data_IF_813271184851
#
_entry.id   IF_813271184851
#
_cell.length_a   1.000
_cell.length_b   1.000
_cell.length_c   1.000
_cell.angle_alpha   90.00
_cell.angle_beta   90.00
_cell.angle_gamma   90.00
#
_symmetry.space_group_name_H-M   'P 1'
#
loop_
_entity.id
_entity.type
_entity.pdbx_description
1 polymer ?
#
# COMPACT_ATOMS: atom_id res chain seq x y z
N UNK A 1 -16.72 -8.01 32.96
CA UNK A 1 -15.60 -7.16 31.85
C UNK A 1 -16.08 -7.86 30.33
N UNK A 2 -16.63 -7.25 29.24
CA UNK A 2 -16.65 -7.81 28.20
C UNK A 2 -15.38 -6.98 26.98
N UNK A 3 -14.23 -8.19 26.67
CA UNK A 3 -13.40 -7.94 25.95
C UNK A 3 -14.25 -7.32 24.65
N UNK A 4 -14.24 -6.42 24.08
CA UNK A 4 -15.06 -6.37 22.87
C UNK A 4 -13.91 -6.83 21.49
N UNK A 5 -14.31 -7.54 21.22
CA UNK A 5 -13.40 -8.45 20.57
C UNK A 5 -13.36 -7.40 19.02
N UNK A 6 -12.17 -6.67 18.56
CA UNK A 6 -11.92 -5.82 17.52
C UNK A 6 -11.94 -6.75 16.31
N UNK A 7 -13.11 -6.44 15.69
CA UNK A 7 -13.91 -7.09 14.34
C UNK A 7 -13.15 -6.07 13.26
N UNK A 8 -12.68 -6.29 12.10
CA UNK A 8 -12.83 -5.59 10.80
C UNK A 8 -14.06 -4.86 10.53
N UNK A 9 -14.66 -5.01 10.91
CA UNK A 9 -16.00 -4.21 11.44
C UNK A 9 -16.13 -3.11 12.28
N UNK A 10 -15.21 -3.01 12.99
CA UNK A 10 -14.82 -2.28 14.59
C UNK A 10 -13.84 -0.75 13.58
N UNK A 11 -13.07 -1.49 13.07
CA UNK A 11 -11.87 -0.94 12.02
C UNK A 11 -12.33 0.30 11.20
N UNK A 12 -13.14 -0.50 10.30
CA UNK A 12 -14.49 0.02 9.54
C UNK A 12 -15.45 1.36 9.64
N UNK A 13 -15.59 1.13 10.72
CA UNK A 13 -16.82 1.99 11.32
C UNK A 13 -16.27 3.43 11.90
N UNK A 14 -15.15 3.11 12.85
CA UNK A 14 -14.27 3.96 13.06
C UNK A 14 -13.60 4.95 11.72
N UNK A 15 -12.60 4.18 10.92
CA UNK A 15 -12.56 4.97 9.71
C UNK A 15 -13.39 5.56 8.95
N UNK A 16 -14.71 5.23 8.80
CA UNK A 16 -15.74 6.27 8.37
C UNK A 16 -16.38 6.73 9.23
N UNK A 17 -15.93 7.02 10.50
CA UNK A 17 -16.67 8.19 11.70
C UNK A 17 -15.82 9.11 11.55
N UNK A 18 -14.25 8.45 11.36
CA UNK A 18 -13.59 10.19 11.54
C UNK A 18 -13.30 10.43 10.17
N UNK A 19 -13.51 9.80 8.91
CA UNK A 19 -13.92 10.35 7.52
C UNK A 19 -14.67 11.36 7.66
N UNK A 20 -16.07 11.08 8.10
CA UNK A 20 -16.81 11.62 7.89
C UNK A 20 -16.94 12.61 9.13
N UNK A 21 -16.60 12.87 10.05
CA UNK A 21 -16.39 14.03 11.07
C UNK A 21 -15.18 15.52 10.21
N UNK A 22 -14.86 15.06 9.44
CA UNK A 22 -13.96 15.81 8.15
C UNK A 22 -14.21 15.22 6.92
N UNK A 23 -15.28 14.93 6.41
CA UNK A 23 -15.40 14.75 5.13
C UNK A 23 -14.90 16.01 4.26
N UNK A 24 -15.03 17.05 4.26
CA UNK A 24 -14.22 18.17 3.18
C UNK A 24 -12.92 18.25 3.23
N UNK A 25 -12.21 18.12 4.49
CA UNK A 25 -10.87 17.95 4.51
C UNK A 25 -10.15 16.87 3.85
N UNK A 26 -10.82 15.60 4.14
CA UNK A 26 -10.31 14.28 3.51
C UNK A 26 -10.94 14.12 2.18
N UNK A 27 -12.10 14.75 1.96
CA UNK A 27 -11.95 14.90 0.14
C UNK A 27 -11.13 15.57 -0.38
N UNK A 28 -10.85 16.95 0.31
CA UNK A 28 -9.97 17.93 -0.55
C UNK A 28 -8.21 17.04 -0.60
N UNK A 29 -8.25 16.41 0.19
CA UNK A 29 -6.85 15.62 -0.07
C UNK A 29 -6.93 14.54 -0.44
N UNK A 30 -8.36 13.90 -1.42
CA UNK A 30 -8.42 12.74 -2.00
C UNK A 30 -8.03 13.02 -3.42
N UNK A 31 -8.82 14.76 -3.85
CA UNK A 31 -8.70 14.98 -5.01
C UNK A 31 -8.10 15.68 -5.33
N UNK A 32 -6.74 16.12 -4.64
CA UNK A 32 -5.31 16.16 -4.61
C UNK A 32 -4.71 15.36 -4.71
N UNK A 33 -4.60 14.62 -4.64
CA UNK A 33 -3.05 13.42 -3.79
C UNK A 33 -3.72 12.05 -5.08
N UNK A 34 -5.14 11.51 -4.19
CA UNK A 34 -5.48 10.29 -4.47
C UNK A 34 -6.38 9.94 -5.97
N UNK A 35 -6.90 11.21 -6.70
CA UNK A 35 -7.53 11.80 -7.52
C UNK A 35 -6.57 11.35 -8.91
N UNK A 36 -5.83 12.29 -9.07
CA UNK A 36 -4.37 12.33 -9.87
C UNK A 36 -3.70 10.65 -9.86
N UNK A 37 -3.36 10.37 -9.04
CA UNK A 37 -3.01 8.54 -8.65
C UNK A 37 -4.10 7.63 -9.16
N UNK A 38 -5.15 7.88 -8.59
CA UNK A 38 -6.43 6.99 -9.24
C UNK A 38 -6.65 6.73 -11.06
N UNK A 39 -6.74 7.90 -11.20
CA UNK A 39 -6.92 8.05 -12.80
C UNK A 39 -5.40 7.58 -13.55
N UNK A 40 -4.38 7.72 -13.36
CA UNK A 40 -3.26 7.20 -13.40
C UNK A 40 -3.45 5.82 -13.80
N UNK A 41 -3.65 5.14 -12.63
CA UNK A 41 -3.62 3.88 -12.22
C UNK A 41 -4.40 2.68 -13.45
N UNK A 42 -5.62 3.64 -13.32
CA UNK A 42 -6.89 3.14 -14.58
C UNK A 42 -6.56 3.39 -15.67
N UNK A 43 -5.67 4.68 -15.99
CA UNK A 43 -4.94 4.63 -17.45
C UNK A 43 -4.01 4.16 -17.94
N UNK A 44 -3.49 3.81 -16.94
CA UNK A 44 -1.78 2.57 -16.88
C UNK A 44 -1.87 1.99 -17.73
N UNK A 45 -2.79 0.62 -18.44
CA UNK A 45 -2.73 -0.16 -18.91
C UNK A 45 -2.81 0.22 -20.63
N UNK A 46 -3.47 1.52 -20.75
CA UNK A 46 -3.43 2.07 -22.29
C UNK A 46 -1.79 2.84 -22.37
N UNK A 47 -1.33 3.34 -21.27
CA UNK A 47 -0.55 4.49 -21.55
C UNK A 47 1.41 2.94 -21.58
N UNK A 48 1.12 2.47 -21.20
CA UNK A 48 2.41 1.18 -21.33
C UNK A 48 2.44 0.86 -22.17
N UNK A 49 1.80 0.42 -23.47
CA UNK A 49 2.36 0.12 -24.94
C UNK A 49 2.70 1.54 -25.58
N UNK A 50 2.32 2.99 -25.36
CA UNK A 50 2.47 3.90 -25.50
C UNK A 50 3.67 4.18 -25.35
N UNK A 51 4.00 4.10 -24.06
CA UNK A 51 5.34 4.73 -23.32
C UNK A 51 7.13 3.71 -23.77
N UNK A 52 6.05 2.43 -23.69
CA UNK A 52 7.19 1.68 -24.23
C UNK A 52 7.57 1.76 -25.80
N UNK A 53 8.73 2.07 -25.69
CA UNK A 53 9.40 1.76 -27.22
C UNK A 53 9.10 0.50 -27.66
N UNK A 54 7.81 0.33 -28.44
CA UNK A 54 7.75 -1.22 -29.15
C UNK A 54 8.27 -1.53 -30.59
N UNK A 55 9.47 -1.44 -31.53
CA UNK A 55 9.53 -1.87 -32.47
C UNK A 55 8.21 -2.47 -32.91
N UNK A 56 7.74 -1.83 -33.91
CA UNK A 56 6.35 -2.63 -34.54
C UNK A 56 6.68 -4.32 -35.09
N UNK A 57 8.23 -4.95 -34.92
CA UNK A 57 8.57 -6.10 -35.50
C UNK A 57 7.69 -7.47 -34.94
N UNK A 58 7.49 -7.53 -33.59
CA UNK A 58 6.82 -8.58 -32.84
C UNK A 58 5.69 -9.09 -33.20
N UNK A 59 4.69 -8.15 -33.70
CA UNK A 59 3.67 -8.94 -34.64
C UNK A 59 3.48 -9.49 -35.99
N UNK A 60 5.02 -8.50 -35.97
CA UNK A 60 5.46 -9.37 -37.80
C UNK A 60 6.19 -9.79 -37.84
N UNK A 61 6.88 -10.72 -36.74
CA UNK A 61 7.50 -11.54 -36.52
C UNK A 61 6.46 -12.92 -36.47
N UNK A 62 6.00 -13.02 -35.80
CA UNK A 62 5.39 -14.60 -36.15
C UNK A 62 4.23 -14.29 -37.57
N UNK A 63 4.26 -13.84 -38.70
CA UNK A 63 3.86 -13.45 -39.69
C UNK A 63 5.44 -13.59 -40.84
N UNK A 64 6.45 -13.66 -39.93
CA UNK A 64 7.63 -13.69 -41.13
C UNK A 64 8.24 -15.13 -41.14
N UNK A 65 7.57 -16.46 -40.52
CA UNK A 65 8.58 -17.41 -40.72
C UNK A 65 8.30 -17.99 -41.77
N UNK A 66 8.40 -17.34 -42.94
CA UNK A 66 8.64 -17.88 -44.53
C UNK A 66 9.58 -17.41 -45.45
N UNK A 67 10.73 -17.14 -44.83
CA UNK A 67 12.49 -16.67 -45.39
C UNK A 67 12.89 -16.65 -44.89
N UNK A 68 14.56 -17.38 -45.00
CA UNK A 68 15.39 -17.22 -44.36
C UNK A 68 16.65 -16.22 -45.28
N UNK A 69 16.73 -14.72 -44.51
CA UNK A 69 18.38 -13.89 -44.84
C UNK A 69 18.74 -13.32 -43.29
N UNK A 70 20.33 -13.02 -43.19
CA UNK A 70 20.55 -13.09 -42.02
C UNK A 70 20.41 -11.74 -41.32
N UNK A 71 20.91 -11.66 -39.89
CA UNK A 71 21.01 -11.08 -39.01
C UNK A 71 22.03 -9.64 -39.05
N UNK A 72 21.52 -8.70 -38.92
CA UNK A 72 22.83 -8.16 -37.76
C UNK A 72 22.45 -8.10 -36.37
N UNK A 73 23.22 -8.10 -35.61
CA UNK A 73 23.93 -7.87 -33.93
C UNK A 73 22.43 -7.29 -33.44
N UNK A 74 22.32 -7.97 -32.13
CA UNK A 74 21.17 -7.63 -30.73
C UNK A 74 21.93 -6.32 -30.38
N UNK A 75 21.66 -4.84 -30.31
CA UNK A 75 22.03 -3.80 -29.34
C UNK A 75 20.92 -4.25 -28.40
N UNK A 76 21.22 -4.65 -27.10
CA UNK A 76 20.68 -4.97 -25.85
C UNK A 76 19.80 -3.70 -25.69
N UNK A 77 18.54 -3.41 -25.60
CA UNK A 77 17.39 -2.80 -25.61
C UNK A 77 17.45 -2.15 -24.05
N UNK A 78 17.92 -1.34 -23.66
CA UNK A 78 17.87 -0.95 -22.47
C UNK A 78 16.04 -1.08 -22.21
N UNK A 79 15.89 -1.89 -20.99
CA UNK A 79 14.20 -2.24 -20.58
C UNK A 79 13.43 -1.09 -20.27
N UNK A 80 13.90 0.41 -19.80
CA UNK A 80 13.11 1.27 -19.27
C UNK A 80 12.98 2.28 -19.82
N UNK A 81 12.23 2.84 -20.71
CA UNK A 81 12.03 4.70 -21.44
C UNK A 81 11.96 5.31 -20.73
N UNK A 82 12.73 6.39 -20.66
CA UNK A 82 12.41 7.40 -19.76
C UNK A 82 11.50 7.48 -18.98
N UNK A 83 10.44 8.30 -20.00
CA UNK A 83 9.24 8.49 -19.88
C UNK A 83 8.18 7.06 -19.06
N UNK A 84 8.24 5.85 -18.98
CA UNK A 84 7.90 5.01 -18.16
C UNK A 84 8.69 5.31 -16.75
N UNK A 85 9.93 5.42 -16.70
CA UNK A 85 10.65 5.55 -15.17
C UNK A 85 10.18 7.00 -14.36
N UNK A 86 9.75 8.27 -15.42
CA UNK A 86 8.95 9.28 -14.98
C UNK A 86 7.68 9.02 -14.53
N UNK A 87 6.78 8.55 -15.32
CA UNK A 87 5.20 7.31 -14.43
C UNK A 87 5.17 6.77 -13.34
N UNK A 88 6.21 6.02 -12.89
CA UNK A 88 6.49 4.91 -12.23
C UNK A 88 6.86 6.51 -10.30
N UNK A 89 7.68 6.84 -11.03
CA UNK A 89 8.15 8.21 -10.08
C UNK A 89 6.66 8.83 -9.45
N UNK A 90 6.29 9.66 -10.75
CA UNK A 90 4.73 10.20 -10.36
C UNK A 90 4.21 9.16 -9.97
N UNK A 91 3.55 8.10 -9.83
CA UNK A 91 3.18 7.34 -9.25
C UNK A 91 3.53 6.88 -7.33
N UNK A 92 4.64 6.67 -7.56
CA UNK A 92 5.65 6.76 -6.16
C UNK A 92 5.14 7.79 -5.47
N UNK A 93 5.61 9.13 -6.30
CA UNK A 93 5.81 10.21 -5.21
C UNK A 93 4.19 10.88 -4.53
N UNK A 94 3.06 10.51 -5.41
CA UNK A 94 1.67 11.11 -5.10
C UNK A 94 1.17 9.95 -4.48
N UNK A 95 1.84 8.63 -4.02
CA UNK A 95 0.87 7.57 -3.33
C UNK A 95 1.78 7.58 -1.66
N UNK A 96 2.97 8.30 -1.63
CA UNK A 96 3.73 8.79 -0.50
C UNK A 96 3.28 9.68 0.21
N UNK A 97 2.76 11.08 -0.86
CA UNK A 97 2.09 12.36 -0.54
C UNK A 97 0.64 11.90 0.18
N UNK A 98 0.07 11.26 -0.78
CA UNK A 98 -1.27 10.80 -0.54
C UNK A 98 -1.29 10.35 1.05
N UNK A 99 -0.68 9.09 1.74
CA UNK A 99 -0.45 8.17 2.76
C UNK A 99 0.04 9.03 4.06
N UNK A 100 1.00 9.81 3.33
CA UNK A 100 1.81 10.79 4.92
C UNK A 100 0.66 11.95 5.29
N UNK A 101 0.10 12.26 4.31
CA UNK A 101 -1.46 13.09 4.39
C UNK A 101 -2.42 12.84 5.00
N UNK A 102 -3.30 11.54 4.67
CA UNK A 102 -4.05 10.91 5.21
C UNK A 102 -3.85 10.40 6.46
N UNK A 103 -2.47 9.74 6.84
CA UNK A 103 -2.41 9.38 7.96
C UNK A 103 -2.28 10.60 9.50
N UNK A 104 -1.68 11.47 8.80
CA UNK A 104 -1.62 12.48 9.81
C UNK A 104 -2.60 13.31 9.88
N UNK A 105 -3.53 13.34 9.01
CA UNK A 105 -4.93 13.74 9.11
C UNK A 105 -5.74 12.97 10.21
N UNK A 106 -5.68 11.76 9.79
CA UNK A 106 -6.30 10.79 10.94
C UNK A 106 -5.99 10.78 12.31
N UNK A 107 -4.75 10.98 12.34
CA UNK A 107 -3.95 10.57 13.90
C UNK A 107 -4.57 12.01 14.64
N UNK A 108 -4.73 13.29 13.93
CA UNK A 108 -5.43 14.50 14.13
C UNK A 108 -6.27 14.36 14.34
N UNK A 109 -7.04 14.17 13.76
CA UNK A 109 -8.45 13.40 13.70
C UNK A 109 -9.24 12.57 14.82
N UNK A 110 -8.52 12.01 15.04
CA UNK A 110 -8.33 11.08 16.65
C UNK A 110 -8.49 11.46 17.53
N UNK A 111 -8.02 12.56 17.70
CA UNK A 111 -7.61 13.67 19.00
C UNK A 111 -8.43 14.46 18.91
N UNK A 112 -9.12 14.92 18.11
CA UNK A 112 -9.86 16.08 17.84
C UNK A 112 -9.57 17.46 17.60
N UNK A 113 -8.49 17.32 17.02
CA UNK A 113 -7.67 18.42 16.70
C UNK A 113 -8.05 19.20 15.29
N UNK A 114 -8.24 20.28 15.31
CA UNK A 114 -8.11 21.10 14.06
C UNK A 114 -6.99 20.82 12.88
N UNK A 115 -7.48 20.29 11.94
CA UNK A 115 -6.64 20.12 10.95
C UNK A 115 -5.87 21.09 10.14
N UNK A 116 -4.60 21.27 10.78
CA UNK A 116 -4.13 22.13 10.06
C UNK A 116 -3.10 21.56 8.89
N UNK A 117 -4.09 21.36 7.13
CA UNK A 117 -3.00 21.51 6.18
C UNK A 117 -2.04 21.37 5.87
N UNK A 118 -1.71 22.75 6.44
CA UNK A 118 -0.53 23.57 5.61
C UNK A 118 1.33 23.08 6.40
N UNK A 119 0.85 22.85 7.50
CA UNK A 119 2.28 22.23 8.81
C UNK A 119 2.10 20.93 8.47
N UNK A 120 1.04 19.98 8.07
CA UNK A 120 1.28 18.91 7.96
C UNK A 120 2.22 18.57 6.32
N UNK A 121 1.96 19.73 5.34
CA UNK A 121 2.24 19.22 3.70
C UNK A 121 3.65 20.02 4.50
N UNK A 122 4.07 21.15 5.10
CA UNK A 122 5.52 21.71 4.77
C UNK A 122 6.52 20.21 5.70
N UNK A 123 6.25 19.89 6.38
CA UNK A 123 7.03 18.67 7.13
C UNK A 123 7.13 17.46 5.89
N UNK A 124 6.21 17.09 5.14
CA UNK A 124 6.41 15.90 4.28
C UNK A 124 7.69 16.24 3.64
N UNK A 125 8.48 16.72 3.33
CA UNK A 125 9.74 16.64 2.71
C UNK A 125 11.03 15.56 3.51
N UNK A 126 10.46 16.29 5.19
CA UNK A 126 11.66 15.59 5.95
C UNK A 126 10.91 13.82 6.30
N UNK A 127 9.52 13.70 5.94
CA UNK A 127 9.27 12.36 5.89
C UNK A 127 9.42 11.70 4.83
N UNK A 128 9.66 12.33 3.67
CA UNK A 128 9.49 11.96 2.32
C UNK A 128 10.80 10.38 2.37
N UNK A 129 12.13 11.29 3.00
CA UNK A 129 13.47 10.13 2.94
C UNK A 129 13.33 8.62 3.37
N UNK A 130 12.68 9.26 4.70
CA UNK A 130 12.33 7.80 5.43
C UNK A 130 11.46 6.75 4.82
N UNK A 131 9.84 7.15 4.46
CA UNK A 131 9.52 6.54 4.18
C UNK A 131 9.66 5.77 2.62
N UNK A 132 10.08 6.64 1.74
CA UNK A 132 10.73 6.20 0.50
C UNK A 132 12.25 5.11 1.08
N UNK A 133 12.63 5.31 1.86
CA UNK A 133 13.50 4.29 2.04
C UNK A 133 13.09 2.93 2.65
N UNK A 134 12.33 2.90 3.48
CA UNK A 134 11.80 1.90 4.32
C UNK A 134 10.17 1.18 2.55
N UNK A 135 9.74 2.10 2.02
CA UNK A 135 9.21 1.80 0.65
C UNK A 135 10.43 0.86 -0.28
N UNK A 136 11.67 1.39 -0.39
CA UNK A 136 12.22 0.57 -1.65
C UNK A 136 12.96 -0.62 -0.64
N UNK A 137 13.21 -0.27 1.06
CA UNK A 137 14.12 -2.01 1.17
C UNK A 137 12.86 -2.87 1.60
N UNK A 138 11.70 -2.36 1.48
CA UNK A 138 10.48 -3.78 1.74
C UNK A 138 10.02 -4.28 -0.14
N UNK A 139 10.45 -3.29 -0.75
CA UNK A 139 10.15 -3.86 -2.00
C UNK A 139 11.51 -4.44 -2.57
N UNK A 140 12.67 -4.53 -2.29
CA UNK A 140 13.60 -4.81 -2.26
C UNK A 140 13.66 -6.70 -2.20
N UNK A 141 13.13 -6.30 -0.39
CA UNK A 141 12.88 -7.79 -0.16
C UNK A 141 11.93 -8.59 -0.67
N UNK A 142 11.02 -8.47 -1.13
CA UNK A 142 9.68 -9.06 -1.65
C UNK A 142 10.34 -9.52 -3.22
N UNK A 143 11.13 -8.61 -3.77
CA UNK A 143 11.59 -8.68 -4.74
C UNK A 143 12.82 -10.31 -4.72
N UNK A 144 13.94 -10.07 -3.99
CA UNK A 144 14.91 -10.40 -3.65
C UNK A 144 14.38 -12.38 -3.22
N UNK A 145 12.96 -12.21 -2.37
CA UNK A 145 12.24 -13.38 -2.29
C UNK A 145 11.59 -14.00 -3.68
N UNK A 146 10.98 -13.27 -4.48
CA UNK A 146 10.68 -13.68 -5.66
C UNK A 146 11.85 -13.95 -6.59
N UNK A 147 12.93 -13.88 -6.52
CA UNK A 147 14.17 -14.05 -7.23
C UNK A 147 14.69 -15.45 -6.85
N UNK A 148 14.31 -15.88 -5.62
CA UNK A 148 15.15 -17.37 -5.41
C UNK A 148 14.47 -18.29 -5.81
N UNK A 149 13.01 -18.37 -6.34
CA UNK A 149 13.04 -19.81 -7.21
C UNK A 149 13.10 -19.61 -9.03
N UNK A 150 13.59 -18.38 -9.34
CA UNK A 150 14.04 -17.84 -10.68
C UNK A 150 15.28 -18.24 -10.76
N UNK A 151 15.97 -18.21 -9.68
CA UNK A 151 17.64 -18.50 -9.68
C UNK A 151 17.71 -20.00 -9.82
N UNK A 152 16.91 -20.65 -8.56
CA UNK A 152 16.70 -22.17 -8.40
C UNK A 152 16.57 -22.67 -9.99
N UNK A 153 15.40 -22.40 -10.59
CA UNK A 153 14.78 -22.76 -11.94
C UNK A 153 16.07 -22.42 -12.88
N UNK A 154 16.73 -21.60 -12.76
CA UNK A 154 17.75 -21.28 -14.03
C UNK A 154 19.53 -22.42 -13.79
N UNK A 155 19.73 -22.84 -12.40
CA UNK A 155 20.82 -23.12 -12.03
C UNK A 155 20.39 -24.94 -12.47
N UNK A 156 19.22 -25.49 -12.13
CA UNK A 156 18.73 -26.91 -12.36
C UNK A 156 19.78 -27.41 -13.58
N UNK A 157 19.84 -26.78 -14.99
CA UNK A 157 20.43 -27.92 -16.54
C UNK A 157 21.71 -27.41 -15.97
N UNK A 158 21.86 -26.22 -15.28
CA UNK A 158 23.76 -26.59 -15.18
C UNK A 158 24.41 -27.61 -13.85
N UNK A 159 23.72 -28.13 -13.06
CA UNK A 159 23.75 -28.99 -11.99
C UNK A 159 23.87 -30.55 -12.55
N UNK A 160 23.41 -30.30 -14.10
CA UNK A 160 23.68 -32.00 -14.36
C UNK A 160 22.63 -32.97 -13.74
N UNK A 161 22.04 -32.60 -13.28
CA UNK A 161 20.74 -33.58 -12.74
C UNK A 161 19.70 -33.39 -13.91
N UNK A 162 20.02 -34.77 -14.23
CA UNK A 162 18.78 -35.34 -15.76
C UNK A 162 17.78 -35.45 -15.04
N UNK A 163 16.89 -34.59 -14.07
CA UNK A 163 14.98 -34.26 -14.17
C UNK A 163 14.67 -33.47 -15.08
N UNK A 164 14.14 -33.94 -16.18
CA UNK A 164 13.46 -34.14 -17.31
C UNK A 164 12.42 -32.42 -16.48
N UNK A 165 12.38 -31.68 -17.57
CA UNK A 165 11.36 -30.15 -16.53
C UNK A 165 9.89 -30.64 -16.83
N UNK A 166 9.66 -31.65 -17.63
CA UNK A 166 8.21 -32.48 -17.74
C UNK A 166 8.10 -33.82 -16.62
N UNK A 167 9.26 -34.06 -15.69
CA UNK A 167 8.63 -34.60 -14.72
C UNK A 167 7.74 -34.88 -14.15
N UNK A 168 6.34 -35.02 -14.06
CA UNK A 168 5.66 -34.99 -12.68
C UNK A 168 5.85 -34.47 -11.51
N UNK A 169 7.07 -35.06 -10.84
CA UNK A 169 7.79 -34.45 -9.66
C UNK A 169 8.42 -33.49 -9.11
N UNK A 170 8.71 -32.58 -10.93
CA UNK A 170 9.66 -31.69 -10.56
C UNK A 170 8.48 -30.40 -10.95
N UNK A 171 7.37 -30.37 -11.52
CA UNK A 171 6.40 -29.93 -11.64
C UNK A 171 5.61 -29.65 -10.82
N UNK A 172 5.01 -30.56 -9.61
CA UNK A 172 4.62 -31.03 -8.12
C UNK A 172 5.50 -29.82 -7.16
N UNK A 173 6.86 -30.35 -7.36
CA UNK A 173 7.98 -29.71 -6.13
C UNK A 173 7.85 -27.81 -6.82
N UNK A 174 7.96 -27.75 -7.68
CA UNK A 174 8.01 -26.68 -8.32
C UNK A 174 6.41 -25.87 -8.01
N UNK A 175 5.62 -26.23 -8.21
CA UNK A 175 4.32 -26.09 -7.69
C UNK A 175 4.31 -25.53 -6.25
N UNK A 176 4.83 -26.41 -5.56
CA UNK A 176 4.56 -26.09 -3.86
C UNK A 176 5.44 -25.17 -3.22
N UNK A 177 6.78 -25.07 -3.98
CA UNK A 177 7.89 -24.16 -4.09
C UNK A 177 7.05 -22.62 -3.96
N UNK A 178 5.83 -22.54 -5.29
CA UNK A 178 5.14 -21.36 -5.87
C UNK A 178 4.56 -21.04 -4.22
N UNK A 179 3.67 -22.08 -4.25
CA UNK A 179 2.41 -21.89 -3.06
C UNK A 179 2.88 -21.73 -1.89
N UNK A 180 4.37 -22.09 -1.44
CA UNK A 180 4.92 -21.57 -0.07
C UNK A 180 5.37 -20.61 0.07
N UNK A 181 6.04 -19.69 -1.51
CA UNK A 181 6.03 -18.62 -1.40
C UNK A 181 5.34 -17.15 -1.52
N UNK A 182 4.09 -17.54 -2.44
CA UNK A 182 2.91 -16.91 -2.34
C UNK A 182 2.84 -16.47 -0.71
N UNK A 183 2.71 -17.95 0.05
CA UNK A 183 2.09 -17.13 1.13
C UNK A 183 3.25 -16.77 2.61
N UNK A 184 4.56 -16.78 2.01
CA UNK A 184 5.12 -16.21 2.45
C UNK A 184 5.26 -14.83 1.89
N UNK A 185 4.99 -14.28 0.88
CA UNK A 185 5.10 -13.14 0.47
C UNK A 185 3.43 -12.42 1.38
N UNK A 186 2.34 -13.66 1.08
CA UNK A 186 1.22 -12.63 1.66
C UNK A 186 1.52 -12.35 3.28
N UNK A 187 2.00 -13.65 3.84
CA UNK A 187 2.17 -13.05 5.57
C UNK A 187 2.92 -12.17 5.63
N UNK A 188 4.58 -11.45 4.78
CA UNK A 188 4.94 -10.31 4.82
C UNK A 188 4.41 -9.22 4.67
N UNK A 189 3.64 -9.52 3.62
CA UNK A 189 2.40 -8.20 3.15
C UNK A 189 1.43 -7.82 4.15
N UNK A 190 0.71 -8.68 5.15
CA UNK A 190 0.27 -8.54 6.40
C UNK A 190 1.22 -7.90 7.38
N UNK A 191 2.27 -8.58 7.65
CA UNK A 191 3.07 -8.08 8.79
C UNK A 191 3.63 -6.93 8.80
N UNK A 192 3.54 -6.35 7.34
CA UNK A 192 4.19 -5.09 7.04
C UNK A 192 3.25 -3.60 6.72
N UNK A 193 2.47 -4.21 6.84
CA UNK A 193 0.67 -3.03 6.28
C UNK A 193 0.84 -1.99 7.20
N UNK A 194 1.20 -1.87 8.73
CA UNK A 194 1.23 -0.79 9.28
C UNK A 194 2.75 -0.23 9.25
N UNK A 195 3.90 -0.61 8.37
CA UNK A 195 5.06 0.14 8.29
C UNK A 195 5.55 1.17 8.11
N UNK A 196 4.59 1.56 6.73
CA UNK A 196 4.51 2.90 6.36
C UNK A 196 3.42 3.88 7.33
N UNK A 197 2.75 3.54 7.90
CA UNK A 197 2.24 4.38 9.16
C UNK A 197 2.92 4.78 10.21
N UNK A 198 3.58 3.50 10.49
CA UNK A 198 5.09 3.72 12.07
C UNK A 198 6.02 4.85 11.55
N UNK A 199 6.14 4.75 9.98
CA UNK A 199 7.63 5.60 9.60
C UNK A 199 6.97 7.45 10.00
N UNK A 200 5.75 7.32 9.75
CA UNK A 200 5.34 8.83 9.86
C UNK A 200 5.10 9.41 10.98
N UNK A 201 4.57 8.47 11.78
CA UNK A 201 4.29 8.45 13.00
C UNK A 201 5.21 8.62 13.95
N UNK A 202 6.22 7.55 14.10
CA UNK A 202 7.33 7.58 15.03
C UNK A 202 8.68 7.77 14.39
N UNK A 203 8.57 8.83 13.19
CA UNK A 203 9.78 8.95 12.42
C UNK A 203 10.83 8.52 12.32
N UNK A 204 11.00 6.78 12.40
CA UNK A 204 11.48 5.72 11.96
C UNK A 204 11.99 5.76 10.89
N UNK A 205 13.21 5.02 10.08
CA UNK A 205 13.92 4.62 9.30
C UNK A 205 13.94 3.35 9.18
N UNK A 206 14.06 3.15 7.85
CA UNK A 206 15.02 1.65 7.47
C UNK A 206 14.28 0.66 7.95
N UNK A 207 14.88 -0.48 8.17
CA UNK A 207 14.31 -1.78 8.56
C UNK A 207 13.64 -1.77 10.02
N UNK A 208 14.08 -1.14 10.71
CA UNK A 208 13.05 -0.80 12.17
C UNK A 208 11.64 -1.16 12.38
N UNK A 209 11.03 0.41 11.44
CA UNK A 209 9.71 0.35 11.45
C UNK A 209 9.24 -0.69 10.80
N UNK A 210 9.89 -1.89 9.90
CA UNK A 210 9.37 -3.28 9.30
C UNK A 210 9.18 -4.30 10.20
N UNK A 211 10.64 -4.08 11.56
CA UNK A 211 10.21 -5.12 12.62
C UNK A 211 9.66 -4.51 13.33
N UNK A 212 9.28 -3.35 13.63
CA UNK A 212 7.94 -2.85 14.78
C UNK A 212 7.05 -2.96 14.47
N UNK A 213 6.07 -3.01 12.81
CA UNK A 213 5.23 -3.18 12.52
C UNK A 213 4.72 -4.94 12.78
N UNK A 214 5.48 -5.89 12.46
CA UNK A 214 5.24 -7.27 12.81
C UNK A 214 5.33 -7.47 13.86
N UNK A 215 6.06 -6.54 14.84
CA UNK A 215 6.02 -6.72 16.49
C UNK A 215 4.50 -6.38 16.49
N UNK A 216 4.09 -5.31 16.30
CA UNK A 216 2.83 -4.37 16.54
C UNK A 216 1.47 -5.47 15.98
N UNK A 217 1.33 -6.34 15.04
CA UNK A 217 0.63 -6.28 14.74
C UNK A 217 0.42 -8.12 15.29
N UNK A 218 1.34 -8.49 16.13
CA UNK A 218 1.60 -9.83 16.58
C UNK A 218 0.44 -9.71 17.43
N UNK A 219 -0.68 -10.93 17.39
CA UNK A 219 -2.16 -10.49 18.04
C UNK A 219 -3.25 -10.50 17.79
N UNK A 220 -2.99 -9.16 16.38
CA UNK A 220 -4.26 -9.25 15.30
C UNK A 220 -3.93 -9.45 14.15
N UNK A 221 -3.13 -10.32 13.79
CA UNK A 221 -2.86 -10.91 12.65
C UNK A 221 -3.85 -11.50 11.62
N UNK A 222 -4.85 -11.74 12.43
CA UNK A 222 -6.68 -12.21 11.14
C UNK A 222 -7.10 -11.22 10.91
N UNK A 223 -7.26 -9.91 11.73
CA UNK A 223 -7.70 -8.51 11.79
C UNK A 223 -7.21 -7.83 10.81
N UNK A 224 -5.93 -7.69 10.58
CA UNK A 224 -4.73 -7.20 9.60
C UNK A 224 -5.02 -7.49 8.08
N UNK A 225 -4.95 -8.93 8.51
CA UNK A 225 -5.12 -9.84 7.13
C UNK A 225 -6.33 -9.70 6.11
N UNK A 226 -7.47 -9.76 7.11
CA UNK A 226 -8.54 -9.74 6.84
C UNK A 226 -8.61 -8.34 6.64
N UNK A 227 -8.26 -7.24 6.70
CA UNK A 227 -8.29 -5.61 6.35
C UNK A 227 -7.69 -5.92 4.71
N UNK A 228 -6.57 -6.13 5.14
CA UNK A 228 -5.60 -6.38 3.72
C UNK A 228 -6.70 -7.04 2.53
N UNK A 229 -7.15 -8.18 3.11
CA UNK A 229 -7.69 -8.84 1.81
C UNK A 229 -9.17 -8.20 1.20
N UNK A 230 -9.98 -7.39 2.18
CA UNK A 230 -10.93 -6.82 1.82
C UNK A 230 -10.73 -5.71 0.95
N UNK A 231 -9.81 -4.63 1.34
CA UNK A 231 -9.39 -3.75 1.07
C UNK A 231 -8.82 -4.10 -0.57
N UNK A 232 -7.92 -4.89 -0.58
CA UNK A 232 -7.02 -5.12 -1.61
C UNK A 232 -7.77 -6.40 -2.87
N UNK A 233 -8.94 -6.78 -2.14
CA UNK A 233 -9.85 -7.53 -3.51
C UNK A 233 -10.60 -6.73 -4.16
N UNK A 234 -11.65 -5.51 -3.42
CA UNK A 234 -12.45 -4.44 -4.10
C UNK A 234 -11.30 -3.60 -5.24
N UNK A 235 -9.77 -2.92 -4.58
CA UNK A 235 -9.18 -2.61 -5.31
C UNK A 235 -8.86 -3.41 -7.02
N UNK A 236 -8.26 -4.85 -6.65
CA UNK A 236 -7.89 -5.72 -7.52
C UNK A 236 -9.50 -5.80 -8.44
N UNK A 237 -10.50 -6.32 -7.87
CA UNK A 237 -12.39 -6.33 -8.89
C UNK A 237 -12.10 -4.72 -9.45
N UNK A 238 -11.57 -3.46 -9.17
CA UNK A 238 -11.74 -2.21 -9.94
C UNK A 238 -11.08 -2.21 -11.03
N UNK A 239 -9.93 -2.22 -10.64
CA UNK A 239 -8.51 -2.73 -12.20
C UNK A 239 -8.90 -3.47 -12.92
N UNK A 240 -9.08 -5.05 -12.45
CA UNK A 240 -9.87 -5.69 -13.74
C UNK A 240 -11.18 -5.17 -14.06
N UNK A 241 -12.05 -4.54 -14.06
CA UNK A 241 -12.95 -4.07 -15.15
C UNK A 241 -12.68 -3.16 -15.98
N UNK A 242 -11.61 -2.88 -15.38
CA UNK A 242 -10.62 -1.62 -16.55
C UNK A 242 -10.33 -1.87 -17.21
N UNK A 243 -9.24 -3.24 -17.32
CA UNK A 243 -8.37 -3.98 -17.64
C UNK A 243 -9.51 -4.96 -19.15
N UNK A 244 -10.81 -5.28 -18.37
CA UNK A 244 -11.35 -6.15 -19.82
C UNK A 244 -12.08 -5.25 -20.39
N UNK A 245 -12.52 -4.39 -19.99
CA UNK A 245 -12.83 -3.12 -21.25
C UNK A 245 -12.12 -2.65 -22.24
N UNK A 246 -10.20 -2.32 -21.94
CA UNK A 246 -9.45 -2.20 -22.77
C UNK A 246 -9.44 -3.17 -23.82
N UNK A 247 -9.50 -4.43 -23.63
CA UNK A 247 -9.23 -5.58 -24.62
C UNK A 247 -10.43 -5.89 -25.55
N UNK A 248 -11.90 -5.15 -24.92
CA UNK A 248 -12.84 -5.19 -25.82
C UNK A 248 -13.17 -4.31 -26.68
N UNK A 249 -12.12 -3.19 -26.71
CA UNK A 249 -12.50 -1.81 -28.13
C UNK A 249 -11.30 -1.59 -28.79
N UNK A 250 -12.16 -1.72 -29.55
CA UNK A 250 -11.50 -1.61 -31.29
C UNK A 250 -10.59 -0.37 -31.34
N UNK A 251 -10.37 0.39 -30.52
CA UNK A 251 -8.98 1.97 -30.67
C UNK A 251 -10.15 3.09 -30.66
N UNK A 252 -11.27 3.23 -31.76
CA UNK A 252 -12.77 4.22 -30.76
C UNK A 252 -12.93 4.50 -29.67
N UNK A 253 -12.74 3.17 -28.73
CA UNK A 253 -13.47 3.40 -27.40
C UNK A 253 -13.53 5.05 -26.56
N UNK A 254 -12.30 6.02 -26.90
CA UNK A 254 -12.19 6.88 -26.21
C UNK A 254 -13.38 7.96 -27.43
N UNK A 255 -14.18 7.90 -28.31
CA UNK A 255 -15.34 8.40 -28.26
C UNK A 255 -16.68 7.80 -27.83
N UNK A 256 -16.44 7.18 -26.99
CA UNK A 256 -18.05 6.53 -26.24
C UNK A 256 -17.94 7.08 -24.74
N UNK A 257 -18.87 7.84 -24.97
CA UNK A 257 -19.42 8.44 -23.62
C UNK A 257 -19.47 7.20 -22.73
N UNK A 258 -19.71 6.46 -22.65
CA UNK A 258 -20.08 5.33 -21.54
C UNK A 258 -18.69 5.14 -21.06
N UNK A 259 -17.29 4.84 -22.18
CA UNK A 259 -15.93 4.41 -21.50
C UNK A 259 -15.65 5.53 -20.66
N UNK A 260 -15.45 7.04 -21.16
CA UNK A 260 -15.15 8.11 -20.58
C UNK A 260 -15.71 8.10 -18.72
N UNK A 261 -17.37 7.76 -18.79
CA UNK A 261 -17.89 8.02 -17.68
C UNK A 261 -17.31 6.16 -16.90
N UNK A 262 -17.11 5.50 -17.65
CA UNK A 262 -16.53 4.20 -17.13
C UNK A 262 -15.37 4.47 -16.09
N UNK A 263 -14.39 5.24 -16.88
CA UNK A 263 -12.94 5.68 -16.47
C UNK A 263 -13.38 6.40 -15.15
N UNK A 264 -14.00 7.69 -15.08
CA UNK A 264 -14.35 8.65 -14.28
C UNK A 264 -15.09 8.12 -12.63
N UNK A 265 -16.38 7.12 -12.89
CA UNK A 265 -16.63 6.49 -11.94
C UNK A 265 -15.42 5.55 -11.60
N UNK A 266 -14.73 4.39 -11.70
CA UNK A 266 -13.65 3.82 -11.39
C UNK A 266 -13.04 4.24 -10.94
N UNK A 267 -12.24 5.46 -11.51
CA UNK A 267 -11.47 6.36 -10.83
C UNK A 267 -11.89 7.31 -9.43
N UNK A 268 -12.88 7.45 -9.44
CA UNK A 268 -13.58 7.93 -8.34
C UNK A 268 -13.75 6.69 -7.22
N UNK A 269 -14.24 5.78 -7.50
CA UNK A 269 -14.60 4.93 -6.56
C UNK A 269 -13.11 3.96 -6.07
N UNK A 270 -11.85 4.26 -6.95
CA UNK A 270 -10.77 3.20 -6.68
C UNK A 270 -9.58 4.39 -5.79
N UNK A 271 -10.29 6.13 -5.97
CA UNK A 271 -9.93 6.99 -5.23
C UNK A 271 -10.37 6.81 -3.32
N UNK A 272 -11.46 6.70 -3.22
CA UNK A 272 -12.06 6.49 -2.40
C UNK A 272 -11.79 5.29 -1.55
N UNK A 273 -11.62 4.12 -2.73
CA UNK A 273 -11.14 2.92 -1.53
C UNK A 273 -9.56 3.27 -1.40
N UNK A 274 -8.62 3.68 -1.84
CA UNK A 274 -7.18 4.02 -1.29
C UNK A 274 -7.90 4.91 0.09
N UNK A 275 -8.66 5.98 0.01
CA UNK A 275 -8.93 6.93 1.44
C UNK A 275 -9.36 5.85 2.46
N UNK A 276 -10.17 5.08 2.24
CA UNK A 276 -10.47 4.05 3.49
C UNK A 276 -9.41 3.06 3.86
N UNK A 277 -9.09 2.57 2.71
CA UNK A 277 -7.40 1.57 3.25
C UNK A 277 -6.49 2.40 3.91
N UNK A 278 -6.01 3.64 3.62
CA UNK A 278 -5.07 4.38 4.27
C UNK A 278 -5.66 4.93 5.57
N UNK A 279 -6.62 4.89 5.70
CA UNK A 279 -7.65 5.16 6.83
C UNK A 279 -7.77 4.16 7.91
N UNK A 280 -8.08 2.50 7.13
CA UNK A 280 -8.08 1.03 7.75
C UNK A 280 -7.12 0.70 8.42
N UNK A 281 -5.68 1.47 7.54
CA UNK A 281 -4.60 1.05 8.19
C UNK A 281 -4.34 2.04 9.23
N UNK A 282 -4.45 3.44 9.33
CA UNK A 282 -4.29 4.39 10.04
C UNK A 282 -4.77 3.57 11.71
N UNK A 283 -6.48 3.40 11.55
CA UNK A 283 -6.94 3.23 12.49
C UNK A 283 -6.27 1.50 13.31
N UNK A 284 -5.94 0.90 12.87
CA UNK A 284 -5.51 -0.22 13.01
C UNK A 284 -4.46 -0.48 13.51
N UNK A 285 -3.01 0.67 13.34
CA UNK A 285 -2.12 1.27 13.36
C UNK A 285 -2.55 1.52 15.29
N UNK A 286 -3.93 2.30 15.61
CA UNK A 286 -4.45 2.90 17.06
C UNK A 286 -4.38 1.91 17.71
N UNK A 287 -5.08 1.38 17.21
CA UNK A 287 -5.63 -0.35 18.47
C UNK A 287 -4.71 -1.34 18.65
N UNK A 288 -3.55 -1.39 17.66
CA UNK A 288 -2.35 -2.17 17.65
C UNK A 288 -1.41 -1.64 19.00
N UNK A 289 -1.51 -0.17 18.44
CA UNK A 289 -0.82 0.52 20.12
C UNK A 289 -1.67 0.83 21.38
N UNK A 290 -2.73 0.61 21.12
CA UNK A 290 -3.80 0.43 22.12
C UNK A 290 -4.00 -0.98 22.76
N UNK A 291 -3.59 -1.80 22.49
CA UNK A 291 -3.60 -3.36 22.74
C UNK A 291 -2.23 -4.03 23.79
N UNK A 292 -1.39 -2.81 23.03
CA UNK A 292 -0.04 -2.96 23.18
C UNK A 292 0.41 -2.00 24.92
N UNK A 293 -0.99 -1.22 24.78
CA UNK A 293 -0.66 -0.14 26.04
C UNK A 293 0.63 0.60 25.61
N UNK A 294 0.65 0.78 24.74
CA UNK A 294 1.88 1.96 24.51
C UNK A 294 0.93 3.43 24.08
N UNK A 295 -0.79 3.06 24.30
CA UNK A 295 -1.07 4.33 23.37
C UNK A 295 -1.45 5.13 24.66
N UNK A 296 -1.75 4.81 25.79
CA UNK A 296 -1.39 5.63 26.95
C UNK A 296 -0.38 7.18 27.06
N UNK A 297 0.86 6.40 26.78
CA UNK A 297 1.99 7.39 26.87
C UNK A 297 1.55 8.52 25.63
N UNK A 298 1.26 7.65 24.51
CA UNK A 298 1.46 8.84 23.31
C UNK A 298 0.25 9.95 23.97
N UNK A 299 -1.21 9.60 24.36
CA UNK A 299 -2.10 10.22 24.96
C UNK A 299 -1.61 11.23 25.69
N UNK A 300 -0.52 11.18 26.87
CA UNK A 300 -0.40 11.51 28.09
C UNK A 300 0.94 12.88 26.97
N UNK A 301 1.25 12.21 26.44
CA UNK A 301 2.56 13.61 25.41
C UNK A 301 2.06 14.07 24.35
N UNK A 302 1.03 13.79 23.97
CA UNK A 302 0.02 14.76 22.85
C UNK A 302 -0.67 15.87 23.47
N UNK A 303 -0.94 15.37 24.85
CA UNK A 303 -1.64 16.01 26.20
C UNK A 303 -0.64 16.53 27.19
N UNK A 304 0.22 16.37 27.18
CA UNK A 304 1.66 17.00 28.13
C UNK A 304 1.47 18.79 28.40
N UNK A 305 1.25 19.59 26.49
CA UNK A 305 1.14 20.50 26.23
C UNK A 305 -0.21 21.25 26.95
N UNK A 306 -0.88 20.73 27.17
CA UNK A 306 -1.98 21.14 27.92
C UNK A 306 -2.01 20.80 29.32
N UNK A 307 -1.28 20.40 29.73
CA UNK A 307 -1.06 20.07 31.60
C UNK A 307 -0.06 21.57 31.58
N UNK A 308 -0.69 22.62 32.15
CA UNK A 308 0.09 23.32 32.95
C UNK A 308 0.42 22.34 33.93
N UNK A 309 1.79 22.38 34.42
CA UNK A 309 2.75 21.72 35.74
C UNK A 309 1.99 23.03 36.48
N UNK A 310 1.31 22.57 37.66
CA UNK A 310 0.88 23.79 38.99
C UNK A 310 2.35 23.59 39.60
N UNK A 311 3.15 24.77 40.17
CA UNK A 311 3.90 24.64 40.67
C UNK A 311 4.06 24.52 41.81
N UNK A 312 3.02 23.15 42.78
CA UNK A 312 2.53 22.18 43.62
C UNK A 312 2.96 21.23 43.68
N UNK A 313 3.53 20.38 42.35
CA UNK A 313 2.82 18.89 42.05
C UNK A 313 4.65 18.48 42.17
N UNK A 314 5.12 19.03 42.41
CA UNK A 314 6.88 18.33 42.88
C UNK A 314 6.83 17.59 43.97
N UNK A 315 5.88 16.74 44.53
CA UNK A 315 6.37 16.35 45.84
C UNK A 315 5.33 15.22 46.58
N UNK A 316 4.10 14.97 45.08
CA UNK A 316 3.22 14.16 45.29
C UNK A 316 3.17 13.22 43.96
N UNK A 317 3.44 11.70 44.54
CA UNK A 317 2.90 10.52 43.99
C UNK A 317 1.89 10.63 43.20
N UNK A 318 1.83 10.12 41.57
CA UNK A 318 0.81 10.05 41.13
C UNK A 318 -0.34 8.74 41.50
N UNK A 319 -1.40 9.76 42.36
CA UNK A 319 -2.94 8.66 42.96
C UNK A 319 -3.84 8.52 41.74
N UNK A 320 -3.71 7.63 41.01
CA UNK A 320 -4.19 6.84 39.89
C UNK A 320 -5.89 7.16 40.78
N UNK A 321 -7.16 8.16 40.06
CA UNK A 321 -8.42 8.09 40.32
C UNK A 321 -8.92 7.41 39.31
N UNK A 322 -9.55 5.93 40.01
CA UNK A 322 -10.67 5.20 39.31
C UNK A 322 -11.81 6.25 39.57
N UNK A 323 -12.54 6.75 38.50
CA UNK A 323 -13.70 7.11 38.66
C UNK A 323 -14.81 6.03 37.92
N UNK A 324 -15.46 5.40 39.13
CA UNK A 324 -16.86 4.76 39.20
C UNK A 324 -17.43 5.69 39.19
N UNK A 325 -18.29 5.73 37.51
CA UNK A 325 -19.14 6.47 37.11
C UNK A 325 -20.61 5.46 37.51
N UNK A 326 -21.63 5.97 38.77
CA UNK A 326 -22.77 5.61 38.81
C UNK A 326 -23.60 5.94 38.55
N UNK A 327 -24.37 4.60 38.35
CA UNK A 327 -26.07 4.37 37.52
C UNK A 327 -26.87 6.15 37.83
N UNK A 328 -27.10 6.76 37.12
CA UNK A 328 -29.07 6.80 36.91
C UNK A 328 -29.45 6.76 35.10
#
# INVERSE_FOLDING_TARGET
>A
MATVSLNLWGILSESKRIINAHSRHFLALSVFFLLPLSFSLIVSPFLFPLLTPSNPSHIHILLRLTKPHPQPQPQIPFPFSLPLLLFFLFILAFSLFALASITHSIFHGFFGRPVKLLSALISIPTTFSPLLATAIISHLFLFSLALLPLLLFLLLPHLNLAISLSSPIFLTASSLLLLALLFAVFYLRVSWTLAYVIVIAESTWGLEPLRRSASLINGMKGVAASSFLFFSSLEALLLWTTSVSVVGSDGWAWKDCAFVVQIVLTSTCLMLLLLYHAAADTVLYMYCKAVHGELAFDIVEEFAWQYVSLPFDDAKVPHVVSVVGLQV
#
